data_IF_030159525612
#
_entry.id   IF_030159525612
#
_cell.length_a   1.000
_cell.length_b   1.000
_cell.length_c   1.000
_cell.angle_alpha   90.00
_cell.angle_beta   90.00
_cell.angle_gamma   90.00
#
_symmetry.space_group_name_H-M   'P 1'
#
loop_
_entity.id
_entity.type
_entity.pdbx_description
1 polymer ?
#
# COMPACT_ATOMS: atom_id res chain seq x y z
N UNK A 1 -79.09 -13.98 25.99
CA UNK A 1 -78.97 -13.95 27.40
C UNK A 1 -78.42 -14.74 27.53
N UNK A 2 -77.37 -14.49 28.80
CA UNK A 2 -76.52 -15.36 29.55
C UNK A 2 -75.18 -15.82 28.63
N UNK A 3 -73.87 -15.71 29.26
CA UNK A 3 -73.15 -15.30 30.47
C UNK A 3 -72.53 -16.20 30.98
N UNK A 4 -71.16 -15.30 31.36
CA UNK A 4 -69.86 -16.11 31.41
C UNK A 4 -69.65 -16.79 31.95
N UNK A 5 -68.00 -17.64 31.84
CA UNK A 5 -67.93 -18.00 32.86
C UNK A 5 -66.26 -18.78 32.60
N UNK A 6 -64.89 -17.68 33.09
CA UNK A 6 -64.02 -17.40 33.22
C UNK A 6 -63.58 -18.10 34.43
N UNK A 7 -62.05 -18.52 34.89
CA UNK A 7 -61.05 -17.88 34.77
C UNK A 7 -59.31 -19.00 35.06
N UNK A 8 -58.28 -18.60 34.53
CA UNK A 8 -57.42 -18.89 35.07
C UNK A 8 -56.15 -19.70 34.96
N UNK A 9 -55.06 -19.34 33.59
CA UNK A 9 -53.60 -19.45 33.92
C UNK A 9 -53.05 -20.49 34.66
N UNK A 10 -51.60 -20.81 34.54
CA UNK A 10 -50.68 -20.41 33.04
C UNK A 10 -49.13 -21.59 33.11
N UNK A 11 -48.60 -21.24 31.97
CA UNK A 11 -47.43 -21.46 32.41
C UNK A 11 -46.36 -22.38 31.42
N UNK A 12 -45.78 -21.94 30.80
CA UNK A 12 -44.57 -22.65 29.99
C UNK A 12 -44.33 -23.71 28.75
N UNK A 13 -44.46 -22.63 27.32
CA UNK A 13 -42.87 -22.91 27.00
C UNK A 13 -43.20 -22.45 25.10
N UNK A 14 -42.92 -21.20 24.85
CA UNK A 14 -42.71 -20.81 23.76
C UNK A 14 -41.14 -20.23 23.35
N UNK A 15 -40.51 -20.46 22.27
CA UNK A 15 -38.91 -20.46 22.49
C UNK A 15 -39.00 -18.49 21.94
N UNK A 16 -38.08 -18.61 22.31
CA UNK A 16 -37.75 -17.07 22.26
C UNK A 16 -37.45 -16.42 20.74
N UNK A 17 -38.03 -15.51 20.37
CA UNK A 17 -37.83 -14.75 18.79
C UNK A 17 -37.13 -13.10 19.57
N UNK A 18 -36.15 -13.24 18.28
CA UNK A 18 -35.26 -12.11 18.61
C UNK A 18 -36.09 -11.12 17.87
N UNK A 19 -36.17 -9.58 18.56
CA UNK A 19 -36.76 -8.85 18.51
C UNK A 19 -36.20 -7.63 17.15
N UNK A 20 -36.33 -7.59 15.57
CA UNK A 20 -36.20 -6.07 14.83
C UNK A 20 -35.52 -5.13 15.74
N UNK A 21 -34.18 -4.88 14.60
CA UNK A 21 -33.65 -3.44 14.60
C UNK A 21 -32.62 -3.57 14.92
N UNK A 22 -31.29 -3.30 14.53
CA UNK A 22 -29.92 -2.98 14.20
C UNK A 22 -29.81 -2.59 13.06
N UNK A 23 -29.79 -1.97 11.55
CA UNK A 23 -29.29 -1.51 10.60
C UNK A 23 -27.88 -1.49 11.05
N UNK A 24 -26.89 -2.45 10.77
CA UNK A 24 -25.60 -2.04 10.53
C UNK A 24 -25.13 -1.67 9.54
N UNK A 25 -24.39 -0.98 8.79
CA UNK A 25 -23.89 -1.25 7.18
C UNK A 25 -22.71 -1.44 7.67
N UNK A 26 -23.00 -3.15 7.35
CA UNK A 26 -21.61 -3.70 7.06
C UNK A 26 -20.76 -2.78 5.88
N UNK A 27 -20.06 -2.23 6.56
CA UNK A 27 -18.60 -1.11 5.82
C UNK A 27 -18.34 -2.24 5.15
N UNK A 28 -18.52 -2.16 3.65
CA UNK A 28 -17.63 -3.30 2.68
C UNK A 28 -16.20 -2.78 2.85
N UNK A 29 -14.89 -3.85 3.34
CA UNK A 29 -13.94 -3.33 3.21
C UNK A 29 -13.58 -2.51 2.25
N UNK A 30 -12.71 -1.47 2.24
CA UNK A 30 -12.52 -0.18 1.14
C UNK A 30 -11.88 -1.09 0.33
N UNK A 31 -11.79 -1.36 -0.67
CA UNK A 31 -11.06 -1.88 -1.83
C UNK A 31 -9.59 -1.67 -1.20
N UNK A 32 -9.23 -3.01 -1.67
CA UNK A 32 -7.67 -3.07 -1.22
C UNK A 32 -7.01 -2.99 -2.68
N UNK A 33 -6.63 -1.54 -3.39
CA UNK A 33 -6.02 -0.67 -4.32
C UNK A 33 -4.62 -0.12 -3.51
N UNK A 34 -3.81 -1.10 -2.66
CA UNK A 34 -2.55 -0.77 -2.43
C UNK A 34 -1.89 -2.30 -1.64
N UNK A 35 -0.95 -2.22 -2.86
CA UNK A 35 0.02 -3.34 -2.65
C UNK A 35 -0.40 -5.00 -2.84
N UNK A 36 -0.27 -4.89 -4.20
CA UNK A 36 0.06 -6.23 -5.05
C UNK A 36 0.79 -5.56 -6.35
N UNK A 37 2.10 -5.99 -6.30
CA UNK A 37 3.32 -5.40 -7.58
C UNK A 37 3.46 -4.15 -7.91
N UNK A 38 4.54 -3.13 -7.47
CA UNK A 38 5.18 -2.61 -7.93
C UNK A 38 5.44 -2.79 -9.47
N UNK A 39 5.88 -3.72 -9.71
CA UNK A 39 5.64 -3.80 -11.37
C UNK A 39 4.54 -3.80 -12.24
N UNK A 40 3.66 -3.26 -11.80
CA UNK A 40 2.29 -3.38 -12.26
C UNK A 40 1.83 -1.80 -13.14
N UNK A 41 2.83 -0.81 -13.18
CA UNK A 41 3.09 0.67 -14.02
C UNK A 41 3.94 0.51 -14.64
N UNK A 42 5.20 -0.40 -14.55
CA UNK A 42 6.09 0.41 -15.27
C UNK A 42 6.42 -0.11 -16.22
N UNK A 43 6.72 -0.32 -17.63
CA UNK A 43 6.61 -0.46 -18.72
C UNK A 43 8.26 -1.23 -18.50
N UNK A 44 8.49 -2.76 -19.35
CA UNK A 44 9.73 -3.35 -19.06
C UNK A 44 10.84 -2.73 -20.01
N UNK A 45 11.83 -2.87 -19.33
CA UNK A 45 12.94 -1.58 -19.84
C UNK A 45 13.03 -2.09 -21.53
N UNK A 46 12.76 -3.06 -21.45
CA UNK A 46 13.04 -3.67 -22.94
C UNK A 46 12.46 -2.52 -24.29
N UNK A 47 11.20 -1.58 -23.31
CA UNK A 47 10.34 -0.97 -24.36
C UNK A 47 11.30 -0.19 -25.20
N UNK A 48 12.20 0.74 -24.52
CA UNK A 48 12.82 2.08 -24.40
C UNK A 48 14.25 1.27 -25.52
N UNK A 49 14.57 -0.16 -26.01
CA UNK A 49 15.82 -0.50 -26.70
C UNK A 49 16.08 -0.25 -27.72
N UNK A 50 15.70 1.42 -27.92
CA UNK A 50 15.35 1.84 -29.55
C UNK A 50 16.92 2.00 -30.30
N UNK A 51 17.50 2.47 -29.10
CA UNK A 51 18.88 3.42 -29.49
C UNK A 51 19.94 2.54 -30.39
N UNK A 52 20.20 1.04 -30.24
CA UNK A 52 20.64 0.51 -31.12
C UNK A 52 20.33 0.45 -32.73
N UNK A 53 19.10 0.18 -32.51
CA UNK A 53 18.64 0.13 -33.87
C UNK A 53 18.44 1.34 -34.77
N UNK A 54 18.29 2.82 -34.00
CA UNK A 54 18.34 3.62 -34.48
C UNK A 54 19.19 3.99 -35.29
N UNK A 55 20.51 3.78 -34.11
CA UNK A 55 21.95 4.27 -34.45
C UNK A 55 22.32 3.33 -35.63
N UNK A 56 22.07 2.07 -36.01
CA UNK A 56 22.55 1.19 -36.73
C UNK A 56 21.63 1.86 -38.42
N UNK A 57 20.70 2.22 -38.27
CA UNK A 57 19.72 2.90 -39.42
C UNK A 57 20.98 4.21 -39.65
N UNK A 58 20.85 5.11 -38.63
CA UNK A 58 21.80 6.64 -39.22
C UNK A 58 22.76 6.23 -39.58
N UNK A 59 23.73 5.23 -39.15
CA UNK A 59 24.93 4.92 -39.94
C UNK A 59 24.78 4.18 -41.22
N UNK A 60 24.42 3.54 -41.54
CA UNK A 60 24.13 3.08 -43.16
C UNK A 60 23.35 3.81 -43.41
N UNK A 61 22.78 5.10 -43.30
CA UNK A 61 22.08 6.07 -44.21
C UNK A 61 23.36 7.25 -44.22
N UNK A 62 24.38 7.53 -43.35
CA UNK A 62 25.82 8.10 -43.74
C UNK A 62 26.57 7.77 -44.46
N UNK A 63 26.62 6.04 -44.17
CA UNK A 63 27.57 5.69 -45.27
C UNK A 63 27.14 5.00 -46.78
N UNK A 64 25.96 5.57 -47.31
CA UNK A 64 26.18 5.44 -48.03
C UNK A 64 26.27 6.76 -49.06
N UNK A 65 27.61 6.43 -49.42
CA UNK A 65 28.22 6.98 -50.78
C UNK A 65 27.64 6.46 -52.21
N UNK A 66 28.10 7.80 -52.93
CA UNK A 66 26.88 7.02 -54.36
C UNK A 66 28.06 6.85 -55.10
N UNK A 67 28.75 5.36 -54.79
CA UNK A 67 29.90 4.44 -55.72
C UNK A 67 28.36 3.26 -56.17
N UNK A 68 28.25 3.38 -57.92
CA UNK A 68 27.52 2.35 -57.84
C UNK A 68 28.88 1.20 -58.13
N UNK A 69 28.09 0.01 -57.01
CA UNK A 69 28.78 -1.40 -56.83
C UNK A 69 27.32 -2.21 -56.99
N UNK A 70 27.25 -3.28 -57.50
CA UNK A 70 26.18 -4.55 -57.49
C UNK A 70 26.67 -4.75 -56.95
N UNK A 71 26.37 -5.16 -55.76
CA UNK A 71 26.33 -6.60 -54.07
C UNK A 71 25.92 -5.94 -52.88
N UNK A 72 25.17 -6.97 -52.61
CA UNK A 72 24.53 -7.33 -51.26
C UNK A 72 23.49 -6.41 -50.48
N UNK A 73 22.26 -6.75 -50.32
CA UNK A 73 21.77 -6.35 -49.73
C UNK A 73 21.55 -7.40 -48.50
N UNK A 74 22.60 -7.17 -47.82
CA UNK A 74 22.92 -7.45 -46.46
C UNK A 74 22.36 -6.64 -45.23
N UNK A 75 21.73 -7.30 -43.87
CA UNK A 75 21.54 -6.17 -43.11
C UNK A 75 22.65 -5.21 -42.67
N UNK A 76 23.77 -5.49 -43.44
CA UNK A 76 25.12 -4.74 -42.92
C UNK A 76 25.87 -3.71 -43.89
N UNK A 77 24.86 -4.13 -45.22
CA UNK A 77 25.34 -3.06 -45.96
C UNK A 77 24.84 -1.52 -46.44
N UNK A 78 25.26 -0.72 -47.20
CA UNK A 78 24.54 0.84 -47.42
C UNK A 78 23.20 0.89 -47.68
N UNK A 79 22.52 1.39 -47.33
CA UNK A 79 20.76 1.88 -46.82
C UNK A 79 20.59 2.55 -48.59
N UNK A 80 20.41 1.63 -49.75
CA UNK A 80 19.47 2.63 -50.43
C UNK A 80 17.82 3.28 -50.57
N UNK A 81 18.10 4.39 -51.08
CA UNK A 81 17.34 5.38 -50.62
C UNK A 81 16.08 4.66 -50.51
N UNK A 82 15.39 3.75 -51.46
CA UNK A 82 14.53 2.96 -51.35
C UNK A 82 13.95 2.40 -50.62
N UNK A 83 14.98 1.60 -50.25
CA UNK A 83 14.72 0.86 -48.60
C UNK A 83 14.14 1.38 -46.99
N UNK A 84 15.11 2.86 -47.26
CA UNK A 84 14.98 3.90 -46.32
C UNK A 84 13.35 3.47 -45.38
N UNK A 85 12.43 3.40 -45.95
CA UNK A 85 10.91 3.38 -45.29
C UNK A 85 10.93 2.26 -44.51
N UNK A 86 11.22 1.69 -45.58
CA UNK A 86 10.73 0.19 -44.82
C UNK A 86 11.65 -0.21 -43.49
N UNK A 87 13.25 -0.22 -43.96
CA UNK A 87 14.25 -0.16 -42.40
C UNK A 87 13.95 0.61 -41.25
N UNK A 88 13.16 1.83 -41.55
CA UNK A 88 12.92 2.44 -40.55
C UNK A 88 11.31 2.23 -39.90
N UNK A 89 10.60 1.24 -40.57
CA UNK A 89 9.38 0.31 -39.70
C UNK A 89 9.54 0.04 -38.37
N UNK A 90 10.36 -0.73 -38.11
CA UNK A 90 10.44 -1.89 -37.04
C UNK A 90 11.00 -0.53 -36.15
N UNK A 91 11.73 0.49 -36.06
CA UNK A 91 12.40 2.10 -35.00
C UNK A 91 11.02 2.69 -34.95
N UNK A 92 10.26 2.86 -35.88
CA UNK A 92 9.05 3.47 -35.54
C UNK A 92 7.79 2.76 -34.93
N UNK A 93 7.99 1.37 -35.01
CA UNK A 93 6.85 0.80 -34.30
C UNK A 93 7.18 0.75 -32.72
N UNK A 94 8.51 0.85 -32.44
CA UNK A 94 9.21 0.32 -31.46
C UNK A 94 9.35 2.09 -30.66
N UNK A 95 9.30 2.86 -31.00
CA UNK A 95 9.11 4.59 -30.49
C UNK A 95 7.42 4.85 -30.14
N UNK A 96 6.93 4.11 -31.17
CA UNK A 96 5.63 4.49 -30.85
C UNK A 96 4.80 3.36 -29.70
N UNK A 97 5.85 2.73 -29.62
CA UNK A 97 5.28 1.42 -28.54
C UNK A 97 5.82 2.13 -27.02
N UNK A 98 6.46 3.06 -27.22
CA UNK A 98 7.46 3.56 -26.24
C UNK A 98 6.92 4.84 -25.65
N UNK A 99 6.77 5.18 -26.35
CA UNK A 99 5.32 6.71 -26.57
C UNK A 99 4.00 6.12 -25.97
N UNK A 100 3.75 4.99 -25.71
CA UNK A 100 2.13 4.67 -25.57
C UNK A 100 2.48 3.93 -24.15
N UNK A 101 3.61 3.58 -24.00
CA UNK A 101 4.18 2.74 -22.77
C UNK A 101 4.04 4.07 -21.58
N UNK A 102 4.95 5.33 -22.21
CA UNK A 102 4.82 6.14 -21.04
C UNK A 102 3.56 7.24 -21.04
N UNK A 103 3.01 7.51 -22.19
CA UNK A 103 1.53 8.23 -21.39
C UNK A 103 0.45 7.36 -20.96
N UNK A 104 0.50 5.86 -20.99
CA UNK A 104 -0.10 4.99 -19.85
C UNK A 104 0.37 4.90 -18.29
N UNK A 105 1.47 5.66 -18.15
CA UNK A 105 2.00 5.62 -16.97
C UNK A 105 0.85 6.23 -15.75
N UNK A 106 0.76 5.88 -14.97
CA UNK A 106 -0.32 6.35 -14.05
C UNK A 106 0.56 7.67 -13.35
N UNK A 107 -0.29 9.09 -13.39
CA UNK A 107 -0.01 10.33 -12.92
C UNK A 107 1.17 10.57 -13.40
N UNK A 108 1.21 10.36 -14.67
CA UNK A 108 2.28 11.10 -15.54
C UNK A 108 2.44 12.68 -16.00
N UNK A 109 1.27 13.18 -15.49
CA UNK A 109 0.87 14.77 -15.87
C UNK A 109 1.11 15.11 -14.64
N UNK A 110 1.90 14.16 -12.97
CA UNK A 110 2.01 15.52 -12.30
C UNK A 110 3.61 15.72 -11.83
N UNK A 111 3.98 16.74 -10.67
CA UNK A 111 4.95 17.51 -10.93
C UNK A 111 5.63 16.67 -9.71
N UNK A 112 7.05 17.22 -9.76
CA UNK A 112 7.72 16.37 -8.59
C UNK A 112 7.30 17.48 -7.10
N UNK A 113 7.23 18.45 -7.72
CA UNK A 113 6.47 19.28 -6.43
C UNK A 113 5.58 18.87 -5.55
N UNK A 114 4.20 18.96 -6.63
CA UNK A 114 3.12 18.05 -6.28
C UNK A 114 2.97 16.70 -5.12
N UNK A 115 4.35 15.98 -5.69
CA UNK A 115 4.43 14.84 -4.77
C UNK A 115 5.27 15.25 -3.87
N UNK A 116 6.28 16.16 -3.48
CA UNK A 116 7.21 16.23 -2.26
C UNK A 116 6.02 16.48 -1.16
N UNK A 117 4.98 17.66 -2.02
CA UNK A 117 3.86 18.58 -0.72
C UNK A 117 2.98 17.21 -0.33
N UNK A 118 2.81 15.96 -1.08
CA UNK A 118 1.94 15.07 -0.13
C UNK A 118 2.85 14.10 0.49
N UNK A 119 3.61 13.85 -0.16
CA UNK A 119 4.93 13.02 0.96
C UNK A 119 4.80 13.72 2.06
N UNK A 120 5.36 15.27 2.38
CA UNK A 120 5.58 15.73 3.63
C UNK A 120 4.18 15.66 4.50
N UNK A 121 2.97 15.75 3.58
CA UNK A 121 1.51 15.72 4.38
C UNK A 121 1.36 14.17 5.16
N UNK A 122 1.58 13.32 4.34
CA UNK A 122 1.62 11.90 4.37
C UNK A 122 2.56 11.70 5.84
N UNK A 123 3.79 12.10 6.02
CA UNK A 123 4.54 12.17 6.79
C UNK A 123 4.29 12.56 8.12
N UNK A 124 3.86 13.82 8.12
CA UNK A 124 3.06 14.64 9.25
C UNK A 124 1.85 13.45 9.82
N UNK A 125 0.71 13.28 8.96
CA UNK A 125 -0.23 12.35 9.50
C UNK A 125 0.05 11.08 10.12
N UNK A 126 1.38 10.32 9.72
CA UNK A 126 1.90 9.52 10.07
C UNK A 126 2.50 9.38 11.25
N UNK A 127 2.85 10.64 11.57
CA UNK A 127 3.52 11.03 12.78
C UNK A 127 2.75 11.05 13.90
N UNK A 128 1.65 11.73 13.30
CA UNK A 128 0.03 11.86 14.30
C UNK A 128 0.14 10.85 14.69
N UNK A 129 -0.08 9.44 13.82
CA UNK A 129 -0.49 8.56 14.00
C UNK A 129 0.25 7.30 14.91
N UNK A 130 0.98 7.90 14.55
CA UNK A 130 2.82 6.66 15.18
C UNK A 130 2.61 7.46 17.07
N UNK A 131 2.18 8.70 16.88
CA UNK A 131 1.62 9.22 18.48
C UNK A 131 0.60 8.94 19.06
N UNK A 132 -0.24 8.96 18.22
CA UNK A 132 -1.81 8.33 19.44
C UNK A 132 -1.31 6.84 19.60
N UNK A 133 -0.65 6.04 18.87
CA UNK A 133 -0.37 4.26 18.85
C UNK A 133 0.28 4.35 20.35
N UNK A 134 1.35 5.57 20.45
CA UNK A 134 2.10 5.27 20.95
C UNK A 134 1.15 5.25 22.58
N UNK A 135 0.42 6.54 22.71
CA UNK A 135 -0.16 6.81 23.33
C UNK A 135 -1.44 5.59 23.77
N UNK A 136 -1.91 5.13 23.19
CA UNK A 136 -2.54 3.69 23.08
C UNK A 136 -1.54 2.42 23.83
N UNK A 137 -0.78 2.40 23.18
CA UNK A 137 0.14 1.74 23.91
C UNK A 137 1.07 1.84 25.40
N UNK A 138 0.75 2.68 26.09
CA UNK A 138 1.87 3.34 26.86
C UNK A 138 1.21 2.22 28.19
N UNK A 139 2.28 1.58 29.05
CA UNK A 139 1.49 1.30 30.12
C UNK A 139 1.18 2.05 31.34
N UNK A 140 -0.08 1.63 31.53
CA UNK A 140 -0.51 2.40 32.43
C UNK A 140 0.27 1.88 34.07
N UNK A 141 0.80 2.31 33.99
CA UNK A 141 2.27 2.22 35.29
C UNK A 141 3.31 3.55 35.19
N UNK A 142 2.40 4.28 35.93
CA UNK A 142 2.97 5.71 37.14
C UNK A 142 1.96 6.03 37.99
N UNK A 143 0.86 5.57 39.11
CA UNK A 143 0.37 5.89 39.88
C UNK A 143 0.29 4.75 40.84
N UNK A 144 1.62 4.47 41.12
CA UNK A 144 1.96 3.79 42.87
C UNK A 144 3.39 3.68 42.84
N UNK A 145 3.90 4.91 42.57
CA UNK A 145 5.04 5.23 43.69
C UNK A 145 5.48 6.91 44.15
N UNK A 146 4.92 6.76 45.59
CA UNK A 146 5.03 8.26 46.09
C UNK A 146 3.87 8.81 47.11
N UNK A 147 4.12 8.01 48.38
CA UNK A 147 3.80 8.13 49.23
C UNK A 147 2.52 7.00 50.04
N UNK A 148 2.42 6.72 51.31
CA UNK A 148 3.35 6.27 52.39
C UNK A 148 3.70 5.10 53.13
N UNK A 149 4.93 5.61 53.40
CA UNK A 149 5.62 4.55 54.56
C UNK A 149 5.15 4.79 55.85
N UNK A 150 3.93 3.91 55.46
CA UNK A 150 3.25 3.54 57.01
C UNK A 150 3.03 1.91 56.98
N UNK A 151 3.92 1.29 57.99
CA UNK A 151 3.87 0.52 59.04
C UNK A 151 3.04 -0.84 58.59
N UNK A 152 3.54 -1.77 57.71
CA UNK A 152 4.09 -3.10 57.22
C UNK A 152 5.33 -3.42 58.40
N UNK A 153 4.98 -3.14 60.28
CA UNK A 153 5.77 -4.12 61.12
C UNK A 153 6.11 -5.55 60.37
N UNK A 154 6.86 -5.87 60.48
CA UNK A 154 6.83 -7.77 60.00
C UNK A 154 6.21 -8.22 60.80
N UNK A 155 5.06 -8.86 60.63
CA UNK A 155 4.30 -9.56 61.82
C UNK A 155 5.48 -10.90 63.12
N UNK A 156 6.93 -11.05 61.76
CA UNK A 156 7.48 -11.75 62.62
C UNK A 156 8.84 -10.50 63.70
N UNK A 157 9.04 -9.66 63.63
CA UNK A 157 9.82 -8.78 64.27
C UNK A 157 9.29 -8.32 65.73
N UNK A 158 7.68 -8.32 65.58
CA UNK A 158 6.60 -8.53 66.88
C UNK A 158 7.16 -9.21 67.98
N UNK A 159 7.58 -10.49 67.47
CA UNK A 159 7.29 -11.64 68.14
C UNK A 159 9.08 -11.69 68.46
N UNK A 160 10.05 -11.14 68.19
CA UNK A 160 10.75 -11.03 68.23
C UNK A 160 11.40 -10.10 69.99
N UNK A 161 10.70 -9.23 70.03
CA UNK A 161 10.27 -7.70 71.15
C UNK A 161 10.05 -8.58 72.08
N UNK A 162 8.80 -9.37 72.08
CA UNK A 162 8.34 -9.77 73.01
C UNK A 162 9.03 -10.94 73.93
N UNK A 163 9.80 -11.67 73.07
CA UNK A 163 10.72 -12.88 73.73
C UNK A 163 11.80 -11.92 74.37
N UNK A 164 12.37 -11.00 74.23
CA UNK A 164 13.56 -10.34 74.96
C UNK A 164 13.58 -9.36 75.65
N UNK A 165 11.86 -8.58 75.99
CA UNK A 165 11.34 -8.47 77.48
C UNK A 165 10.97 -9.28 78.39
N UNK A 166 11.17 -10.60 78.71
CA UNK A 166 10.92 -11.51 79.59
C UNK A 166 12.03 -12.32 80.34
N UNK A 167 12.77 -11.70 80.62
CA UNK A 167 13.58 -12.25 81.39
C UNK A 167 14.41 -11.29 82.68
#
# INVERSE_FOLDING_TARGET
MSGAATPHAPASARASLPPTGAATPALQPPASSASASASQGLPPPTTFDILPDLHNLLKRLLDTSPTPAPTQSGADGPLEIQHVATAATDVRLKLQRAQRAVMALPEIDRTCEDQEEEIEDLEARIARLKASLRELGRPTETTDDGDQRHSSIDCMDALDMALASGA
#
